data_IF_097369631938
#
_entry.id   IF_097369631938
#
_cell.length_a   1.000
_cell.length_b   1.000
_cell.length_c   1.000
_cell.angle_alpha   90.00
_cell.angle_beta   90.00
_cell.angle_gamma   90.00
#
_symmetry.space_group_name_H-M   'P 1'
#
loop_
_entity.id
_entity.type
_entity.pdbx_description
1 polymer ?
#
# COMPACT_ATOMS: atom_id res chain seq x y z
N UNK A 1 38.34 13.72 -3.07
CA UNK A 1 37.67 12.63 -2.87
C UNK A 1 36.72 12.08 -4.01
N UNK A 2 36.96 11.36 -4.68
CA UNK A 2 35.89 11.08 -6.21
C UNK A 2 34.63 10.29 -5.19
N UNK A 3 33.78 10.61 -5.15
CA UNK A 3 32.33 10.09 -4.62
C UNK A 3 32.09 8.99 -5.93
N UNK A 4 31.95 7.36 -5.24
CA UNK A 4 31.74 6.20 -6.34
C UNK A 4 30.63 6.54 -7.24
N UNK A 5 30.25 6.31 -7.93
CA UNK A 5 29.36 6.24 -9.01
C UNK A 5 28.44 5.74 -8.76
N UNK A 6 27.71 5.86 -7.58
CA UNK A 6 26.84 4.80 -7.09
C UNK A 6 25.66 4.32 -7.82
N UNK A 7 24.73 5.26 -8.52
CA UNK A 7 23.71 5.38 -9.24
C UNK A 7 24.13 4.78 -10.64
N UNK A 8 25.31 3.85 -10.71
CA UNK A 8 25.21 3.35 -12.37
C UNK A 8 25.68 1.85 -12.27
N UNK A 9 25.70 1.42 -10.67
CA UNK A 9 25.60 -0.37 -10.48
C UNK A 9 24.39 -0.88 -10.87
N UNK A 10 24.71 -2.13 -11.29
CA UNK A 10 24.04 -3.28 -11.61
C UNK A 10 22.44 -3.96 -10.45
N UNK A 11 23.13 -3.77 -9.87
CA UNK A 11 22.82 -3.61 -8.13
C UNK A 11 21.73 -2.65 -7.59
N UNK A 12 22.09 -1.71 -7.81
CA UNK A 12 21.22 -0.34 -7.42
C UNK A 12 20.11 -0.06 -8.21
N UNK A 13 20.23 -0.51 -9.83
CA UNK A 13 19.51 -0.44 -10.69
C UNK A 13 18.16 -1.49 -10.60
N UNK A 14 18.57 -2.91 -10.24
CA UNK A 14 17.70 -4.15 -10.17
C UNK A 14 17.21 -3.72 -8.89
N UNK A 15 17.57 -3.18 -7.60
CA UNK A 15 17.01 -2.99 -6.10
C UNK A 15 15.89 -1.77 -6.49
N UNK A 16 15.86 -0.99 -7.36
CA UNK A 16 14.97 0.32 -7.96
C UNK A 16 14.35 -0.30 -8.33
N UNK A 17 14.63 -1.02 -9.56
CA UNK A 17 13.67 -1.87 -10.30
C UNK A 17 12.55 -2.41 -9.48
N UNK A 18 12.66 -3.46 -8.88
CA UNK A 18 11.91 -4.61 -7.71
C UNK A 18 11.24 -3.31 -6.64
N UNK A 19 12.12 -2.40 -6.46
CA UNK A 19 11.15 -1.63 -5.31
C UNK A 19 10.32 -0.97 -6.19
N UNK A 20 10.19 -0.37 -7.58
CA UNK A 20 9.33 0.36 -8.40
C UNK A 20 7.85 -0.76 -8.38
N UNK A 21 8.57 -2.14 -8.84
CA UNK A 21 7.76 -3.34 -9.27
C UNK A 21 6.53 -3.61 -7.75
N UNK A 22 7.27 -3.66 -6.68
CA UNK A 22 6.70 -3.96 -5.46
C UNK A 22 5.55 -2.92 -4.96
N UNK A 23 5.96 -1.02 -5.16
CA UNK A 23 5.72 -0.18 -4.70
C UNK A 23 3.94 -0.20 -5.53
N UNK A 24 4.10 -0.76 -7.49
CA UNK A 24 2.85 -0.98 -8.19
C UNK A 24 2.37 -1.41 -7.61
N UNK A 25 2.56 -2.85 -7.16
CA UNK A 25 1.58 -4.54 -6.53
C UNK A 25 1.02 -3.92 -5.57
N UNK A 26 1.33 -3.04 -4.37
CA UNK A 26 0.75 -2.78 -3.34
C UNK A 26 0.03 -1.47 -3.83
N UNK A 27 0.28 -0.65 -4.54
CA UNK A 27 -0.89 0.50 -4.84
C UNK A 27 -1.66 0.12 -5.53
N UNK A 28 -1.85 -1.06 -6.45
CA UNK A 28 -3.05 -1.59 -7.11
C UNK A 28 -3.59 -2.12 -6.10
N UNK A 29 -3.13 -3.26 -5.62
CA UNK A 29 -3.78 -4.01 -4.52
C UNK A 29 -4.61 -3.29 -3.40
N UNK A 30 -4.09 -2.01 -3.19
CA UNK A 30 -4.75 -1.07 -2.21
C UNK A 30 -5.87 -0.51 -2.83
N UNK A 31 -5.44 0.03 -3.99
CA UNK A 31 -6.43 0.96 -5.17
C UNK A 31 -7.59 -0.37 -5.48
N UNK A 32 -7.36 -1.41 -5.78
CA UNK A 32 -8.11 -2.69 -5.41
C UNK A 32 -9.39 -2.72 -4.24
N UNK A 33 -8.30 -2.92 -3.23
CA UNK A 33 -9.46 -2.93 -2.05
C UNK A 33 -10.07 -1.87 -1.47
N UNK A 34 -10.00 -0.52 -1.97
CA UNK A 34 -11.06 0.96 -1.64
C UNK A 34 -11.84 0.70 -2.47
N UNK A 35 -11.24 0.68 -3.80
CA UNK A 35 -12.51 0.40 -4.95
C UNK A 35 -13.72 -0.77 -4.34
N UNK A 36 -13.21 -2.15 -3.89
CA UNK A 36 -14.18 -3.11 -3.83
C UNK A 36 -14.63 -2.95 -2.56
N UNK A 37 -14.13 -2.19 -1.71
CA UNK A 37 -14.72 -1.93 0.23
C UNK A 37 -15.94 -0.74 -0.62
N UNK A 38 -15.44 0.26 -0.93
CA UNK A 38 -16.05 1.34 -1.66
C UNK A 38 -17.61 0.87 -2.13
N UNK A 39 -17.67 -0.09 -3.23
CA UNK A 39 -18.71 -0.93 -3.93
C UNK A 39 -19.37 -1.52 -3.01
N UNK A 40 -19.13 -2.02 -2.15
CA UNK A 40 -19.55 -3.11 -1.41
C UNK A 40 -20.06 -2.42 -0.31
N UNK A 41 -19.76 -1.47 0.30
CA UNK A 41 -20.62 -0.71 0.88
C UNK A 41 -22.22 0.36 0.62
N UNK A 42 -21.71 0.85 -0.91
CA UNK A 42 -22.50 1.74 -1.55
C UNK A 42 -23.75 0.65 -1.92
N UNK A 43 -23.21 0.07 -2.22
CA UNK A 43 -24.29 -1.33 -2.75
C UNK A 43 -25.45 -1.77 -1.63
N UNK A 44 -24.41 -1.63 -0.64
CA UNK A 44 -25.08 -2.59 0.94
C UNK A 44 -26.20 -0.92 1.23
N UNK A 45 -25.73 0.00 1.12
CA UNK A 45 -26.68 1.39 1.13
C UNK A 45 -27.82 1.49 0.71
N UNK A 46 -27.67 1.12 -0.57
CA UNK A 46 -28.63 1.01 -1.30
C UNK A 46 -29.60 -0.14 -1.37
N UNK A 47 -29.02 -1.33 -1.53
CA UNK A 47 -30.00 -2.35 -0.71
C UNK A 47 -30.89 -2.28 0.66
N UNK A 48 -30.32 -1.70 1.72
CA UNK A 48 -30.86 -1.35 2.60
C UNK A 48 -31.64 -0.06 2.91
N UNK A 49 -31.38 1.12 2.09
CA UNK A 49 -32.54 2.12 2.06
C UNK A 49 -33.91 1.20 1.31
N UNK A 50 -33.57 0.71 0.22
CA UNK A 50 -34.90 -0.22 -0.49
C UNK A 50 -35.73 -0.92 0.14
N UNK A 51 -35.01 -2.22 1.01
CA UNK A 51 -35.59 -2.53 1.53
C UNK A 51 -36.50 -2.02 3.12
N UNK A 52 -35.93 -0.59 3.24
CA UNK A 52 -36.63 -0.08 4.37
C UNK A 52 -37.81 0.41 4.17
N UNK A 53 -37.07 1.18 2.88
CA UNK A 53 -38.76 2.11 2.13
C UNK A 53 -39.97 0.75 1.84
N UNK A 54 -39.74 -0.24 1.40
CA UNK A 54 -40.32 -1.35 1.24
C UNK A 54 -40.95 -1.79 2.06
N UNK A 55 -40.50 -1.60 3.54
CA UNK A 55 -41.11 -2.38 4.89
C UNK A 55 -41.90 -1.56 5.34
N UNK A 56 -41.55 -0.42 5.69
CA UNK A 56 -42.69 0.83 6.20
C UNK A 56 -43.92 1.13 4.47
N UNK A 57 -43.70 0.67 3.18
CA UNK A 57 -44.25 0.76 2.54
C UNK A 57 -45.20 -0.24 2.93
N UNK A 58 -45.15 -1.29 3.14
CA UNK A 58 -45.80 -2.79 3.62
C UNK A 58 -46.53 -2.50 4.50
N UNK A 59 -46.13 -2.11 5.57
CA UNK A 59 -46.36 -1.34 6.91
C UNK A 59 -47.86 -0.51 6.88
N UNK A 60 -47.37 0.44 5.62
CA UNK A 60 -48.85 1.53 5.67
C UNK A 60 -49.82 1.27 4.98
N UNK A 61 -49.23 -0.09 4.03
CA UNK A 61 -50.34 -0.79 2.93
C UNK A 61 -51.91 -1.61 4.00
N UNK A 62 -50.98 -1.99 5.57
CA UNK A 62 -52.13 -2.39 6.13
C UNK A 62 -52.80 -1.75 7.03
N UNK A 63 -52.42 -0.60 7.69
CA UNK A 63 -52.70 0.29 8.69
C UNK A 63 -52.77 1.78 8.27
N UNK A 64 -52.54 1.85 7.28
CA UNK A 64 -52.04 3.27 7.04
C UNK A 64 -51.05 4.23 7.84
N UNK A 65 -51.30 5.68 7.51
CA UNK A 65 -50.07 6.38 8.66
C UNK A 65 -50.04 5.83 9.82
N UNK A 66 -50.84 4.97 10.70
CA UNK A 66 -50.39 4.64 11.97
C UNK A 66 -49.32 3.66 11.97
N UNK A 67 -49.65 2.52 10.68
CA UNK A 67 -48.89 1.11 10.15
C UNK A 67 -47.16 2.16 10.25
N UNK A 68 -47.18 2.78 8.95
CA UNK A 68 -46.08 3.21 8.83
C UNK A 68 -45.55 4.31 9.57
N UNK A 69 -46.06 4.44 10.44
CA UNK A 69 -45.14 5.15 12.25
C UNK A 69 -44.59 4.26 13.25
N UNK A 70 -45.57 3.37 13.63
CA UNK A 70 -45.07 1.93 14.59
C UNK A 70 -43.58 1.42 13.50
N UNK A 71 -43.75 1.10 12.12
CA UNK A 71 -42.63 0.46 11.88
C UNK A 71 -41.14 1.30 11.91
N UNK A 72 -41.38 2.43 11.17
CA UNK A 72 -40.23 3.72 11.57
C UNK A 72 -39.86 3.36 12.71
N UNK A 73 -40.72 3.50 13.96
CA UNK A 73 -40.61 3.68 15.45
C UNK A 73 -39.64 2.09 15.61
N UNK A 74 -40.27 0.93 15.13
CA UNK A 74 -39.32 0.20 15.09
C UNK A 74 -37.74 -0.18 14.25
N UNK A 75 -38.16 0.65 13.13
CA UNK A 75 -36.34 0.47 12.81
C UNK A 75 -35.36 1.31 13.24
N UNK A 76 -36.02 2.66 13.68
CA UNK A 76 -35.26 3.44 14.82
C UNK A 76 -34.86 3.03 15.97
N UNK A 77 -35.77 2.34 16.79
CA UNK A 77 -35.15 1.50 18.04
C UNK A 77 -34.32 0.19 17.86
N UNK A 78 -34.26 0.16 16.96
CA UNK A 78 -33.23 -1.41 16.49
C UNK A 78 -31.70 -0.89 16.07
N UNK A 79 -30.90 -1.34 17.02
CA UNK A 79 -29.44 -0.98 17.24
C UNK A 79 -29.22 -1.55 15.91
N UNK A 80 -29.37 -2.45 15.07
CA UNK A 80 -29.17 -3.16 13.82
C UNK A 80 -29.07 -2.05 12.61
N UNK A 81 -29.83 -0.85 13.13
CA UNK A 81 -29.16 0.04 11.68
C UNK A 81 -28.80 1.68 12.16
N UNK A 82 -27.49 1.84 12.41
CA UNK A 82 -26.74 3.14 13.26
C UNK A 82 -26.83 4.24 12.19
N UNK A 83 -27.02 5.26 12.44
CA UNK A 83 -26.93 6.31 10.92
C UNK A 83 -28.00 6.05 10.22
N UNK A 84 -29.69 5.26 10.62
CA UNK A 84 -30.67 4.67 9.66
C UNK A 84 -31.90 6.75 10.19
N UNK A 85 -32.25 7.30 9.00
CA UNK A 85 -33.02 8.59 9.75
C UNK A 85 -34.19 8.26 8.54
N UNK A 86 -35.52 8.34 9.80
CA UNK A 86 -36.78 8.31 8.51
C UNK A 86 -37.53 9.99 8.47
N UNK A 87 -38.27 10.31 7.50
CA UNK A 87 -39.44 11.21 8.24
C UNK A 87 -40.68 10.75 6.88
N UNK A 88 -41.81 10.56 7.84
CA UNK A 88 -42.98 10.86 6.88
C UNK A 88 -43.85 11.96 7.41
N UNK A 89 -44.35 12.34 6.82
CA UNK A 89 -44.95 13.99 6.66
C UNK A 89 -46.47 13.89 5.73
N UNK A 90 -47.17 14.79 6.69
CA UNK A 90 -48.71 14.56 6.03
C UNK A 90 -48.31 15.31 4.10
N UNK A 91 -49.46 15.52 3.81
CA UNK A 91 -49.75 16.00 2.77
C UNK A 91 -49.82 17.47 2.50
N UNK A 92 -50.07 18.09 3.78
CA UNK A 92 -49.00 19.53 4.05
C UNK A 92 -48.12 20.01 4.49
N UNK A 93 -47.00 19.14 5.04
CA UNK A 93 -45.66 18.91 5.01
C UNK A 93 -45.60 18.97 6.19
N UNK A 94 -46.35 18.40 7.19
CA UNK A 94 -46.20 18.70 8.67
C UNK A 94 -45.75 17.06 9.02
N UNK A 95 -45.01 17.10 9.73
CA UNK A 95 -43.82 16.03 10.55
C UNK A 95 -44.80 15.06 11.54
N UNK A 96 -45.34 13.93 11.08
CA UNK A 96 -46.35 13.02 11.45
C UNK A 96 -45.06 11.63 12.69
N UNK A 97 -44.00 11.95 11.82
CA UNK A 97 -42.74 10.29 12.25
C UNK A 97 -41.61 10.38 11.82
N UNK A 98 -40.69 10.06 12.77
CA UNK A 98 -39.21 9.78 11.96
C UNK A 98 -38.26 10.69 12.83
N UNK A 99 -37.09 10.55 12.86
CA UNK A 99 -36.13 11.56 13.33
C UNK A 99 -35.49 12.64 12.75
N UNK A 100 -35.70 12.37 11.74
CA UNK A 100 -35.18 13.92 10.35
C UNK A 100 -36.37 14.75 10.77
N UNK A 101 -35.66 16.58 11.26
CA UNK A 101 -36.48 17.67 11.52
C UNK A 101 -37.09 18.20 10.87
N UNK A 102 -36.55 18.32 9.66
CA UNK A 102 -37.33 18.87 8.64
C UNK A 102 -37.19 18.08 7.48
N UNK A 103 -38.32 18.76 6.30
CA UNK A 103 -38.60 18.08 4.95
C UNK A 103 -37.22 18.74 4.21
N UNK A 104 -36.32 18.01 3.78
CA UNK A 104 -35.24 18.80 2.71
C UNK A 104 -36.09 20.07 1.51
N UNK A 105 -34.85 20.77 0.96
CA UNK A 105 -35.55 21.39 -0.08
C UNK A 105 -36.25 20.38 -1.32
N UNK A 106 -36.78 21.00 -1.42
CA UNK A 106 -38.34 19.56 -2.07
C UNK A 106 -37.62 19.81 -3.99
N UNK A 107 -37.09 20.50 -4.26
CA UNK A 107 -36.43 20.89 -5.99
C UNK A 107 -35.21 19.58 -5.77
N UNK A 108 -34.57 19.20 -4.82
CA UNK A 108 -33.09 18.37 -5.16
C UNK A 108 -33.86 17.06 -4.76
N UNK A 109 -35.18 16.39 -4.48
CA UNK A 109 -35.63 15.08 -4.57
C UNK A 109 -36.12 14.56 -4.85
N UNK A 110 -36.28 13.21 -5.80
CA UNK A 110 -37.34 12.67 -6.51
C UNK A 110 -38.32 12.09 -5.43
N UNK A 111 -39.97 12.45 -5.50
CA UNK A 111 -40.57 11.91 -5.07
C UNK A 111 -40.92 10.15 -5.81
N UNK A 112 -40.32 9.91 -6.74
CA UNK A 112 -40.54 8.31 -7.07
C UNK A 112 -39.72 7.35 -6.71
N UNK A 113 -38.86 7.04 -5.54
CA UNK A 113 -38.38 5.83 -4.86
C UNK A 113 -37.67 5.48 -5.18
N UNK A 114 -36.81 6.61 -6.08
CA UNK A 114 -35.48 6.68 -6.51
C UNK A 114 -34.40 6.96 -5.46
N UNK A 115 -33.15 6.27 -5.68
CA UNK A 115 -32.07 6.41 -4.66
C UNK A 115 -31.46 7.65 -5.44
N UNK A 116 -31.36 9.16 -4.52
CA UNK A 116 -30.24 9.75 -5.46
C UNK A 116 -29.40 10.20 -4.07
N UNK A 117 -28.33 10.89 -5.02
CA UNK A 117 -27.43 11.93 -3.63
C UNK A 117 -27.91 13.04 -3.38
N UNK A 118 -27.92 13.46 -2.29
CA UNK A 118 -29.06 15.28 -1.95
C UNK A 118 -28.17 15.20 -0.84
N UNK A 119 -28.20 16.96 -0.81
CA UNK A 119 -27.65 17.43 0.18
C UNK A 119 -28.92 17.76 1.15
N UNK A 120 -27.57 17.91 2.73
CA UNK A 120 -29.45 18.09 3.86
C UNK A 120 -28.82 19.07 4.53
N UNK A 121 -29.35 20.05 4.57
CA UNK A 121 -28.72 21.00 5.74
C UNK A 121 -29.28 20.29 6.95
N UNK A 122 -28.28 21.07 7.69
CA UNK A 122 -28.01 20.50 9.70
C UNK A 122 -29.29 20.84 9.95
N UNK A 123 -30.75 21.61 9.54
CA UNK A 123 -31.42 21.79 10.02
C UNK A 123 -32.27 20.69 10.07
N UNK A 124 -32.52 19.65 8.81
CA UNK A 124 -32.56 18.60 8.15
C UNK A 124 -32.39 17.23 9.28
N UNK A 125 -31.20 17.37 9.77
CA UNK A 125 -30.20 16.41 10.45
C UNK A 125 -31.04 16.28 11.40
N UNK A 126 -31.10 15.21 12.59
CA UNK A 126 -31.08 15.24 14.00
C UNK A 126 -29.45 14.93 14.82
N UNK A 127 -28.36 15.14 14.05
CA UNK A 127 -27.04 15.03 14.42
C UNK A 127 -26.64 16.19 14.13
N UNK A 128 -25.63 16.48 14.39
CA UNK A 128 -24.39 17.65 13.74
C UNK A 128 -23.82 17.08 13.56
N UNK A 129 -23.08 17.50 12.00
CA UNK A 129 -22.47 17.01 10.85
C UNK A 129 -21.22 18.26 10.78
N UNK A 130 -19.67 17.54 10.86
CA UNK A 130 -19.21 18.28 11.23
C UNK A 130 -18.46 19.15 9.62
N UNK A 131 -19.31 18.78 8.70
CA UNK A 131 -18.20 18.96 6.93
C UNK A 131 -20.07 19.45 6.51
N UNK A 132 -19.86 20.58 5.96
CA UNK A 132 -20.88 20.99 5.39
C UNK A 132 -21.02 20.64 3.85
N UNK A 133 -20.21 19.76 3.16
CA UNK A 133 -20.26 19.35 1.68
C UNK A 133 -20.63 17.83 1.61
N UNK A 134 -21.43 17.17 2.29
CA UNK A 134 -21.37 16.19 2.32
C UNK A 134 -22.63 15.65 1.82
N UNK A 135 -22.88 14.71 0.47
CA UNK A 135 -23.73 13.75 -0.40
C UNK A 135 -24.60 12.90 0.08
N UNK A 136 -25.74 12.85 0.73
CA UNK A 136 -26.58 11.61 1.88
C UNK A 136 -27.36 11.00 0.40
N UNK A 137 -27.15 9.91 0.28
CA UNK A 137 -27.87 9.01 -0.04
C UNK A 137 -29.34 9.14 0.28
N UNK A 138 -30.43 9.61 -0.59
CA UNK A 138 -31.79 9.26 -0.01
C UNK A 138 -32.50 9.08 -0.44
N UNK A 139 -33.94 8.52 -0.31
CA UNK A 139 -35.01 7.89 -1.14
C UNK A 139 -36.08 8.35 -0.51
N UNK A 140 -36.97 8.94 -1.47
CA UNK A 140 -37.76 9.79 -1.01
C UNK A 140 -39.52 9.10 -1.30
N UNK A 141 -40.67 9.00 -1.27
CA UNK A 141 -41.42 8.04 -2.17
C UNK A 141 -42.59 9.19 -1.35
N UNK A 142 -43.28 9.36 -2.55
CA UNK A 142 -45.24 9.81 -2.16
C UNK A 142 -45.81 8.15 -1.74
N UNK A 143 -46.59 8.40 -0.77
CA UNK A 143 -47.38 7.31 -0.49
C UNK A 143 -49.01 7.59 -1.36
N UNK A 144 -49.91 6.33 -1.38
CA UNK A 144 -51.10 6.66 -1.83
C UNK A 144 -51.76 7.65 -1.08
N UNK A 145 -51.72 7.86 -0.19
CA UNK A 145 -53.05 8.92 0.69
C UNK A 145 -52.04 9.77 0.66
N UNK A 146 -51.20 10.46 -0.17
CA UNK A 146 -50.97 11.89 -0.61
C UNK A 146 -49.53 12.37 0.70
N UNK A 147 -49.49 11.57 1.54
CA UNK A 147 -48.08 11.37 2.52
C UNK A 147 -46.86 10.85 2.05
N UNK A 148 -45.88 11.96 2.22
CA UNK A 148 -44.43 11.47 2.01
C UNK A 148 -43.57 11.35 2.68
N UNK A 149 -42.94 10.10 2.26
CA UNK A 149 -41.47 9.26 2.80
C UNK A 149 -40.41 9.90 2.61
N UNK A 150 -39.39 9.94 3.53
CA UNK A 150 -38.24 10.33 3.19
C UNK A 150 -37.00 9.39 3.99
N UNK A 151 -36.12 8.26 3.31
CA UNK A 151 -35.38 7.63 4.02
C UNK A 151 -33.95 8.15 3.73
N UNK A 152 -33.22 7.98 4.62
CA UNK A 152 -31.85 8.41 4.22
C UNK A 152 -30.94 7.78 5.42
N UNK A 153 -29.36 7.59 5.53
CA UNK A 153 -28.51 6.74 5.78
C UNK A 153 -27.18 8.08 6.04
N UNK A 154 -26.32 7.69 7.64
CA UNK A 154 -25.52 8.39 7.63
C UNK A 154 -24.13 7.58 6.97
N UNK A 155 -23.15 8.40 5.95
CA UNK A 155 -22.29 8.14 5.69
C UNK A 155 -20.86 8.31 6.24
N UNK A 156 -20.95 8.75 7.37
CA UNK A 156 -20.21 9.00 8.43
C UNK A 156 -18.59 7.56 8.28
N UNK A 157 -19.67 6.36 8.51
CA UNK A 157 -19.16 5.19 8.10
C UNK A 157 -18.45 4.73 7.36
N UNK A 158 -19.13 5.41 5.68
CA UNK A 158 -17.68 5.63 4.59
C UNK A 158 -16.64 6.83 5.11
N UNK A 159 -17.07 7.62 5.47
CA UNK A 159 -15.54 8.57 5.62
C UNK A 159 -15.03 8.12 7.03
N UNK A 160 -15.02 7.44 7.73
CA UNK A 160 -14.35 6.75 8.79
C UNK A 160 -12.97 5.73 7.87
N UNK A 161 -13.84 5.00 6.95
CA UNK A 161 -13.14 4.12 5.83
C UNK A 161 -12.38 4.67 5.05
N UNK A 162 -12.68 6.01 4.79
CA UNK A 162 -12.00 6.85 3.40
C UNK A 162 -11.02 7.47 4.38
N UNK A 163 -10.85 7.87 5.82
CA UNK A 163 -9.94 8.32 6.53
C UNK A 163 -8.87 7.35 6.57
N UNK A 164 -9.43 5.99 6.83
CA UNK A 164 -8.44 4.83 7.19
C UNK A 164 -7.75 4.34 5.89
N UNK A 165 -8.45 4.57 4.32
CA UNK A 165 -7.53 4.68 3.54
C UNK A 165 -6.72 5.53 3.11
N UNK A 166 -6.60 6.85 3.36
CA UNK A 166 -5.59 8.10 3.52
C UNK A 166 -4.57 7.86 4.62
N UNK A 167 -5.11 7.26 5.37
CA UNK A 167 -3.71 6.60 6.41
C UNK A 167 -2.94 5.72 6.09
N UNK A 168 -3.96 4.64 5.42
CA UNK A 168 -2.96 3.11 4.72
C UNK A 168 -1.93 3.90 3.45
N UNK A 169 -2.15 5.16 2.75
CA UNK A 169 -1.75 5.76 1.58
C UNK A 169 -0.30 6.22 2.16
N UNK A 170 -0.46 7.18 3.29
CA UNK A 170 0.55 7.74 4.10
C UNK A 170 1.41 6.57 4.46
N UNK A 171 0.72 5.19 4.88
CA UNK A 171 2.00 4.39 5.69
C UNK A 171 2.38 3.36 4.34
N UNK A 172 1.73 3.37 3.16
CA UNK A 172 2.77 3.09 2.03
C UNK A 172 3.87 4.00 1.67
N UNK A 173 3.18 5.30 1.40
CA UNK A 173 4.50 6.34 1.27
C UNK A 173 5.45 5.79 1.85
N UNK A 174 5.46 5.82 3.43
CA UNK A 174 6.36 5.88 4.48
C UNK A 174 7.22 5.10 4.25
N UNK A 175 6.81 3.09 3.67
CA UNK A 175 7.35 1.94 3.83
C UNK A 175 8.08 2.31 2.60
N UNK A 176 7.52 2.94 1.80
CA UNK A 176 8.64 3.06 0.01
C UNK A 176 9.68 3.91 0.47
N UNK A 177 9.49 4.99 1.41
CA UNK A 177 10.75 5.81 1.89
C UNK A 177 11.74 4.89 2.53
N UNK A 178 11.15 4.29 3.40
CA UNK A 178 12.40 3.70 4.52
C UNK A 178 12.89 2.54 3.52
N UNK A 179 11.98 1.61 2.67
CA UNK A 179 12.92 0.22 1.16
C UNK A 179 13.81 1.32 0.68
N UNK A 180 13.28 2.15 0.07
CA UNK A 180 14.76 3.20 -1.04
C UNK A 180 15.60 3.55 0.10
N UNK A 181 15.61 3.90 1.30
CA UNK A 181 16.71 4.37 2.35
C UNK A 181 17.60 3.08 2.91
N UNK A 182 16.55 1.47 2.69
CA UNK A 182 17.27 0.34 3.31
C UNK A 182 18.19 -0.38 1.91
N UNK A 183 17.36 0.02 1.03
CA UNK A 183 18.16 -0.63 -0.28
C UNK A 183 19.14 0.05 -0.80
N UNK A 184 19.30 1.65 -0.52
CA UNK A 184 21.00 1.96 -0.67
C UNK A 184 21.52 1.82 0.10
N UNK A 185 21.79 1.72 1.42
CA UNK A 185 22.69 1.21 2.79
C UNK A 185 23.30 -0.15 2.66
N UNK A 186 22.74 -1.03 2.14
CA UNK A 186 22.67 -2.60 1.56
C UNK A 186 23.57 -2.26 0.10
N UNK A 187 23.27 -1.82 -0.50
CA UNK A 187 23.86 -1.18 -2.09
C UNK A 187 24.83 -0.89 -1.23
N UNK A 188 25.12 -0.09 -1.39
CA UNK A 188 26.62 0.73 -0.44
C UNK A 188 27.49 -0.20 0.24
N UNK A 189 27.20 -1.11 0.98
CA UNK A 189 27.42 -1.97 2.07
C UNK A 189 28.06 -3.29 0.94
N UNK A 190 27.46 -3.83 0.04
CA UNK A 190 27.77 -4.54 -1.35
C UNK A 190 28.92 -4.22 -1.79
N UNK A 191 28.34 -2.99 -2.26
CA UNK A 191 30.01 -2.61 -3.39
C UNK A 191 30.91 -2.09 -2.60
N UNK A 192 31.31 -1.81 -1.39
CA UNK A 192 32.29 -1.40 -0.54
C UNK A 192 33.61 -2.69 -0.74
N UNK A 193 32.57 -4.12 0.03
CA UNK A 193 33.20 -4.92 -0.57
C UNK A 193 33.79 -5.48 -1.81
N UNK A 194 32.70 -5.17 -2.44
CA UNK A 194 33.38 -6.24 -4.06
C UNK A 194 34.56 -4.96 -4.52
N UNK A 195 34.50 -3.94 -3.87
CA UNK A 195 35.70 -2.88 -4.17
C UNK A 195 37.05 -3.42 -3.55
N UNK A 196 37.02 -3.49 -2.27
CA UNK A 196 37.82 -4.48 -1.49
C UNK A 196 38.45 -5.43 -2.25
N UNK A 197 37.62 -6.33 -2.89
CA UNK A 197 38.18 -7.69 -3.89
C UNK A 197 38.92 -7.28 -4.72
N UNK A 198 38.26 -6.17 -5.48
CA UNK A 198 38.36 -5.94 -7.22
C UNK A 198 39.82 -5.08 -6.93
N UNK A 199 40.03 -4.24 -5.85
CA UNK A 199 41.62 -3.14 -5.50
C UNK A 199 42.70 -4.27 -4.71
N UNK A 200 42.20 -5.51 -4.33
CA UNK A 200 43.51 -6.53 -4.02
C UNK A 200 43.22 -7.17 -5.19
N UNK A 201 42.37 -7.70 -5.97
CA UNK A 201 42.66 -8.26 -7.44
C UNK A 201 43.82 -7.61 -8.10
N UNK A 202 43.54 -6.56 -8.47
CA UNK A 202 44.90 -4.90 -8.95
C UNK A 202 46.40 -5.20 -8.65
N UNK A 203 46.33 -4.89 -7.35
CA UNK A 203 47.45 -5.19 -7.28
C UNK A 203 48.43 -6.29 -7.38
N UNK A 204 47.90 -7.64 -7.05
CA UNK A 204 47.91 -9.04 -7.43
C UNK A 204 48.26 -9.32 -9.07
N UNK A 205 47.46 -8.56 -9.73
CA UNK A 205 47.80 -8.39 -11.34
C UNK A 205 49.26 -7.32 -11.56
N UNK A 206 49.30 -6.88 -10.75
CA UNK A 206 50.46 -5.91 -10.88
C UNK A 206 51.69 -6.02 -10.57
N UNK A 207 51.99 -7.41 -10.11
CA UNK A 207 52.77 -8.47 -9.65
C UNK A 207 53.05 -8.74 -8.42
N UNK A 208 52.32 -8.12 -7.60
CA UNK A 208 52.51 -8.41 -5.66
C UNK A 208 51.64 -9.48 -5.76
N UNK A 209 52.57 -11.17 -5.84
CA UNK A 209 51.48 -12.24 -5.68
C UNK A 209 51.76 -12.35 -4.07
N UNK A 210 52.09 -11.52 -3.46
CA UNK A 210 52.31 -11.93 -1.82
C UNK A 210 51.29 -11.52 -0.93
N UNK A 211 50.13 -10.24 -1.97
CA UNK A 211 49.02 -9.82 -1.37
C UNK A 211 47.94 -10.98 -1.13
N UNK A 212 47.06 -10.86 -0.37
CA UNK A 212 45.90 -11.41 -0.22
C UNK A 212 44.70 -10.97 0.17
N UNK A 213 43.29 -11.50 -0.33
CA UNK A 213 42.29 -11.25 -0.13
C UNK A 213 42.08 -11.17 1.35
N UNK A 214 41.62 -10.22 2.26
CA UNK A 214 41.12 -9.86 3.42
C UNK A 214 39.66 -10.95 3.88
N UNK A 215 40.24 -11.61 4.55
CA UNK A 215 38.85 -12.40 5.01
C UNK A 215 38.53 -11.62 6.37
N UNK A 216 36.83 -11.49 6.58
CA UNK A 216 36.43 -10.66 7.73
C UNK A 216 36.33 -11.76 8.34
N UNK A 217 35.52 -11.26 10.03
CA UNK A 217 35.25 -11.54 10.92
C UNK A 217 33.56 -12.16 10.74
N UNK A 218 32.86 -11.73 9.56
CA UNK A 218 31.38 -11.94 9.57
C UNK A 218 31.10 -13.09 8.98
N UNK A 219 31.75 -13.91 8.58
CA UNK A 219 32.01 -15.41 8.26
C UNK A 219 30.91 -15.72 6.55
N UNK A 220 30.14 -14.55 6.20
CA UNK A 220 29.65 -14.77 5.11
C UNK A 220 29.88 -15.24 3.83
N UNK A 221 29.38 -14.88 2.88
CA UNK A 221 29.58 -15.51 1.19
C UNK A 221 30.77 -15.13 0.85
N UNK A 222 30.86 -13.78 0.91
CA UNK A 222 31.98 -13.29 0.64
C UNK A 222 33.93 -13.27 1.63
N UNK A 223 33.55 -13.87 2.69
CA UNK A 223 34.37 -14.29 3.59
C UNK A 223 34.64 -15.55 2.77
N UNK A 224 34.07 -16.64 2.74
CA UNK A 224 33.96 -17.83 1.72
C UNK A 224 34.85 -17.52 0.47
N UNK A 225 34.43 -16.79 -0.36
CA UNK A 225 34.95 -16.53 -1.42
C UNK A 225 36.39 -16.04 -1.52
N UNK A 226 37.01 -15.41 -0.43
CA UNK A 226 38.08 -14.76 -0.78
C UNK A 226 39.11 -15.73 -0.30
N UNK A 227 38.05 -16.87 0.74
CA UNK A 227 39.41 -17.89 1.25
C UNK A 227 39.67 -18.72 0.41
N UNK A 228 38.37 -19.17 -1.02
CA UNK A 228 38.80 -20.16 -2.43
C UNK A 228 39.73 -19.18 -3.01
N UNK A 229 39.80 -17.86 -3.10
CA UNK A 229 40.39 -17.23 -4.04
C UNK A 229 42.06 -16.91 -3.71
N UNK A 230 42.05 -17.34 -2.41
CA UNK A 230 43.26 -17.26 -1.71
C UNK A 230 44.06 -18.37 -1.98
N UNK A 231 43.15 -19.88 -2.08
CA UNK A 231 43.89 -20.92 -2.12
C UNK A 231 44.35 -21.17 -2.97
N UNK A 232 43.92 -20.56 -4.29
CA UNK A 232 44.11 -20.21 -5.74
C UNK A 232 45.40 -19.38 -5.84
N UNK A 233 45.78 -18.35 -5.28
CA UNK A 233 46.79 -17.15 -4.98
C UNK A 233 47.99 -18.30 -4.48
N UNK A 234 47.55 -19.43 -3.68
CA UNK A 234 49.06 -19.81 -2.89
C UNK A 234 49.35 -20.92 -4.15
N UNK A 235 48.18 -21.83 -4.78
CA UNK A 235 48.73 -22.54 -5.87
C UNK A 235 49.44 -21.59 -7.12
N UNK A 236 49.09 -20.50 -7.57
CA UNK A 236 49.85 -19.81 -8.42
C UNK A 236 51.23 -19.19 -7.75
N UNK A 237 51.59 -19.00 -6.99
CA UNK A 237 53.26 -18.44 -6.12
C UNK A 237 53.62 -19.91 -5.92
N UNK A 238 53.13 -21.10 -5.54
CA UNK A 238 53.90 -22.55 -5.72
C UNK A 238 54.33 -22.64 -7.42
N UNK A 239 53.13 -22.59 -8.15
CA UNK A 239 53.84 -22.84 -9.72
C UNK A 239 54.88 -21.76 -9.93
N UNK A 240 54.87 -20.79 -9.74
CA UNK A 240 56.22 -18.99 -10.47
C UNK A 240 57.38 -19.63 -9.23
N UNK A 241 57.19 -20.19 -8.18
CA UNK A 241 58.40 -20.80 -7.27
C UNK A 241 59.09 -21.65 -8.11
N UNK A 242 58.25 -22.93 -8.52
CA UNK A 242 58.88 -23.90 -9.14
C UNK A 242 59.32 -23.40 -10.38
N UNK A 243 58.50 -22.43 -11.29
CA UNK A 243 59.58 -22.46 -12.40
C UNK A 243 60.63 -21.55 -12.28
N UNK A 244 60.68 -20.88 -11.47
CA UNK A 244 61.75 -20.25 -11.05
C UNK A 244 63.40 -21.00 -10.51
N UNK A 245 62.86 -22.03 -9.82
CA UNK A 245 64.05 -23.58 -9.28
C UNK A 245 64.28 -24.22 -10.39
N UNK A 246 63.55 -24.41 -11.28
CA UNK A 246 64.05 -24.89 -12.51
C UNK A 246 65.07 -24.32 -13.02
N UNK A 247 64.59 -23.35 -13.39
CA UNK A 247 65.21 -22.34 -14.49
C UNK A 247 66.85 -21.80 -13.89
N UNK A 248 66.67 -22.02 -12.81
CA UNK A 248 68.10 -21.71 -11.36
C UNK A 248 68.96 -22.47 -11.67
N UNK A 249 68.19 -23.94 -11.51
CA UNK A 249 68.80 -25.52 -11.47
C UNK A 249 69.60 -25.26 -12.99
N UNK A 250 68.48 -25.56 -14.38
CA UNK A 250 69.34 -24.91 -15.47
C UNK A 250 70.55 -23.96 -15.87
N UNK A 251 70.39 -22.90 -15.52
CA UNK A 251 71.23 -21.78 -15.34
C UNK A 251 72.47 -22.59 -14.68
N UNK A 252 72.42 -23.13 -13.55
CA UNK A 252 73.79 -23.88 -12.70
C UNK A 252 74.06 -25.16 -13.73
N UNK A 253 73.64 -25.89 -14.50
CA UNK A 253 74.19 -26.95 -15.15
C UNK A 253 74.61 -26.19 -15.87
N UNK A 254 73.77 -25.39 -16.95
CA UNK A 254 74.60 -24.88 -18.25
C UNK A 254 75.98 -23.94 -17.85
N UNK A 255 76.21 -23.43 -16.44
CA UNK A 255 77.85 -22.66 -15.96
C UNK A 255 78.88 -23.48 -15.84
N UNK A 256 78.24 -24.86 -15.19
CA UNK A 256 79.11 -25.69 -14.98
C UNK A 256 80.58 -26.51 -15.69
N UNK A 257 79.94 -26.53 -17.06
CA UNK A 257 80.44 -26.93 -18.30
C UNK A 257 81.13 -25.44 -19.29
N UNK A 258 80.13 -24.69 -19.43
CA UNK A 258 81.29 -23.56 -19.94
C UNK A 258 82.55 -23.16 -19.28
N UNK A 259 82.76 -23.14 -18.40
CA UNK A 259 84.05 -22.71 -17.01
C UNK A 259 84.83 -23.54 -17.76
N UNK A 260 84.88 -25.07 -17.99
CA UNK A 260 86.20 -26.05 -18.53
C UNK A 260 86.26 -25.95 -19.77
N UNK A 261 85.79 -25.08 -20.70
CA UNK A 261 86.14 -24.60 -22.33
C UNK A 261 86.67 -23.16 -22.67
N UNK A 262 87.26 -22.51 -21.34
CA UNK A 262 88.57 -21.69 -21.27
C UNK A 262 89.76 -22.42 -21.21
#
# INVERSE_FOLDING_TARGET
MKLPDIFNTTALRLAVRYLLIYAVVLGIALGAFAWITGRYVSAGIEAGLAADLTSVIAAYGKTGVAGASAEIQRLTASEQSPGRFFLLTSKTGEKIAGTLLAWPKESEISLAGVIESAWLEDNVLPIEVDDDEVYWPVVARQLPGGERLLVTQSVEQVEELNELVELLVEVLGAAILLSIAMSISIGRAILRRIETVSDTAAEIMAGDLSTRIAISTRNDEFDTLAGRLNVMLDRIQTLIAGIRDVTDNVAHDLRSPLTRLR
#
